data_IF_462017696500
#
_entry.id   IF_462017696500
#
_cell.length_a   1.000
_cell.length_b   1.000
_cell.length_c   1.000
_cell.angle_alpha   90.00
_cell.angle_beta   90.00
_cell.angle_gamma   90.00
#
_symmetry.space_group_name_H-M   'P 1'
#
loop_
_entity.id
_entity.type
_entity.pdbx_description
1 polymer ?
#
# COMPACT_ATOMS: atom_id res chain seq x y z
N UNK A 1 50.92 30.92 -0.23
CA UNK A 1 49.51 31.85 -0.51
C UNK A 1 49.57 31.15 -2.10
N UNK A 2 48.19 30.53 -2.13
CA UNK A 2 48.21 29.41 -3.36
C UNK A 2 46.55 29.75 -3.19
N UNK A 3 46.06 30.82 -4.00
CA UNK A 3 44.82 31.37 -3.91
C UNK A 3 44.10 29.56 -4.50
N UNK A 4 42.95 29.33 -3.68
CA UNK A 4 42.05 28.45 -4.13
C UNK A 4 40.79 29.01 -5.23
N UNK A 5 41.21 28.46 -6.56
CA UNK A 5 40.09 28.96 -7.28
C UNK A 5 38.74 27.80 -6.97
N UNK A 6 37.54 28.80 -6.28
CA UNK A 6 36.78 27.63 -5.88
C UNK A 6 36.17 26.96 -7.72
N UNK A 7 35.66 26.39 -7.80
CA UNK A 7 35.20 25.36 -9.11
C UNK A 7 33.95 25.65 -8.94
N UNK A 8 32.85 26.30 -8.85
CA UNK A 8 31.55 26.60 -8.41
C UNK A 8 30.88 25.29 -9.61
N UNK A 9 30.93 24.66 -9.27
CA UNK A 9 30.11 23.49 -10.08
C UNK A 9 28.66 23.65 -10.30
N UNK A 10 27.80 24.30 -11.22
CA UNK A 10 26.93 24.29 -11.65
C UNK A 10 26.02 23.64 -11.64
N UNK A 11 24.90 23.55 -10.94
CA UNK A 11 23.96 22.54 -11.07
C UNK A 11 23.40 21.63 -11.94
N UNK A 12 23.70 20.37 -12.68
CA UNK A 12 23.32 20.09 -14.03
C UNK A 12 22.07 20.71 -14.08
N UNK A 13 21.68 21.48 -14.80
CA UNK A 13 19.97 21.56 -15.01
C UNK A 13 19.31 20.64 -15.49
N UNK A 14 18.56 19.51 -14.75
CA UNK A 14 17.71 18.77 -15.52
C UNK A 14 16.90 19.26 -16.57
N UNK A 15 16.52 17.87 -17.80
CA UNK A 15 16.33 18.57 -19.13
C UNK A 15 15.12 18.80 -18.70
N UNK A 16 14.03 19.81 -19.78
CA UNK A 16 12.91 20.18 -19.70
C UNK A 16 11.89 18.81 -19.68
N UNK A 17 10.80 18.98 -18.81
CA UNK A 17 10.05 17.51 -19.20
C UNK A 17 9.61 17.82 -20.77
N UNK A 18 8.87 18.35 -20.82
CA UNK A 18 8.21 18.73 -22.65
C UNK A 18 9.15 18.24 -23.27
N UNK A 19 9.99 18.92 -23.62
CA UNK A 19 11.12 18.94 -24.78
C UNK A 19 11.80 17.39 -24.54
N UNK A 20 11.69 16.73 -23.49
CA UNK A 20 11.71 15.10 -23.73
C UNK A 20 10.72 14.28 -23.78
N UNK A 21 9.37 14.50 -23.50
CA UNK A 21 8.74 14.17 -23.67
C UNK A 21 8.21 14.22 -25.39
N UNK A 22 8.42 15.33 -25.81
CA UNK A 22 8.21 15.37 -27.29
C UNK A 22 9.38 14.76 -28.03
N UNK A 23 10.51 14.97 -27.65
CA UNK A 23 12.08 14.16 -28.55
C UNK A 23 11.42 12.90 -28.22
N UNK A 24 11.12 11.73 -27.09
CA UNK A 24 10.83 10.70 -26.89
C UNK A 24 9.56 10.12 -27.69
N UNK A 25 8.24 11.04 -27.68
CA UNK A 25 7.36 10.52 -28.75
C UNK A 25 7.57 10.61 -30.12
N UNK A 26 8.40 11.80 -30.44
CA UNK A 26 9.10 11.52 -32.07
C UNK A 26 9.84 10.79 -32.66
N UNK A 27 10.41 10.33 -31.69
CA UNK A 27 11.54 9.32 -31.76
C UNK A 27 10.74 7.72 -31.66
N UNK A 28 9.57 7.65 -31.06
CA UNK A 28 8.49 6.21 -31.44
C UNK A 28 7.58 6.64 -32.86
N UNK A 29 7.05 7.83 -33.26
CA UNK A 29 6.43 7.99 -34.52
C UNK A 29 7.35 7.67 -35.28
N UNK A 30 8.74 7.56 -35.34
CA UNK A 30 9.59 7.51 -36.96
C UNK A 30 9.59 5.97 -36.67
N UNK A 31 8.97 4.87 -35.70
CA UNK A 31 9.96 3.75 -35.65
C UNK A 31 9.04 2.93 -36.89
N UNK A 32 9.47 1.84 -37.37
CA UNK A 32 8.90 1.04 -38.67
C UNK A 32 8.54 -0.28 -37.61
N UNK A 33 7.53 -0.95 -38.24
CA UNK A 33 7.45 -2.47 -38.13
C UNK A 33 7.71 -3.50 -38.94
N UNK A 34 7.37 -4.56 -38.93
CA UNK A 34 7.53 -5.65 -40.19
C UNK A 34 6.40 -6.49 -39.98
N UNK A 35 5.38 -6.19 -40.80
CA UNK A 35 4.24 -7.18 -40.57
C UNK A 35 4.45 -8.30 -41.56
N UNK A 36 3.80 -9.24 -40.92
CA UNK A 36 4.14 -10.47 -41.53
C UNK A 36 5.54 -11.34 -42.07
N UNK A 37 5.93 -10.94 -40.69
CA UNK A 37 7.61 -11.32 -40.49
C UNK A 37 7.56 -12.66 -40.78
N UNK A 38 8.46 -13.11 -41.46
CA UNK A 38 8.51 -15.10 -42.10
C UNK A 38 8.10 -15.48 -43.09
N UNK A 39 6.95 -14.65 -43.62
CA UNK A 39 6.07 -14.97 -44.51
C UNK A 39 6.98 -14.04 -45.98
N UNK A 40 5.85 -14.62 -47.33
CA UNK A 40 6.42 -13.84 -48.30
C UNK A 40 5.32 -13.01 -48.64
N UNK A 41 4.81 -12.33 -47.61
CA UNK A 41 3.85 -11.30 -47.77
C UNK A 41 4.66 -10.17 -46.39
N UNK A 42 5.69 -10.11 -46.37
CA UNK A 42 6.74 -9.26 -45.57
C UNK A 42 6.33 -7.76 -45.92
N UNK A 43 5.94 -6.98 -45.42
CA UNK A 43 6.02 -5.64 -45.16
C UNK A 43 6.95 -4.70 -44.40
N UNK A 44 7.34 -3.90 -44.69
CA UNK A 44 7.71 -2.83 -43.50
C UNK A 44 6.78 -1.60 -43.73
N UNK A 45 6.29 -1.41 -42.46
CA UNK A 45 5.35 -0.24 -42.27
C UNK A 45 5.44 0.68 -41.18
N UNK A 46 5.53 2.10 -41.34
CA UNK A 46 5.24 2.74 -39.54
C UNK A 46 4.61 1.92 -38.83
N UNK A 47 5.15 2.31 -37.55
CA UNK A 47 4.16 1.88 -36.19
C UNK A 47 3.05 2.83 -36.23
N UNK A 48 2.12 1.59 -35.27
CA UNK A 48 1.22 2.52 -35.02
C UNK A 48 0.91 3.67 -33.71
N UNK A 49 1.17 4.81 -34.19
CA UNK A 49 1.74 6.05 -32.98
C UNK A 49 0.52 6.36 -32.29
N UNK A 50 -0.95 6.13 -32.86
CA UNK A 50 -2.05 6.01 -31.85
C UNK A 50 -2.24 5.02 -30.60
N UNK A 51 -1.88 3.83 -30.95
CA UNK A 51 -1.96 2.96 -29.93
C UNK A 51 -0.91 3.11 -28.65
N UNK A 52 0.40 3.89 -29.70
CA UNK A 52 1.33 4.47 -28.23
C UNK A 52 1.42 5.29 -27.50
N UNK A 53 0.23 5.93 -27.92
CA UNK A 53 -0.49 7.17 -27.37
C UNK A 53 -1.12 7.07 -26.56
N UNK A 54 -2.42 5.98 -26.95
CA UNK A 54 -2.96 5.68 -25.59
C UNK A 54 -2.19 4.80 -24.51
N UNK A 55 -1.24 3.79 -24.95
CA UNK A 55 -1.06 3.11 -23.96
C UNK A 55 0.31 4.36 -22.98
N UNK A 56 1.00 5.07 -23.29
CA UNK A 56 1.26 6.17 -22.82
C UNK A 56 0.67 6.55 -21.69
N UNK A 57 -0.62 7.45 -22.15
CA UNK A 57 -1.53 8.39 -21.61
C UNK A 57 -2.25 7.49 -20.33
N UNK A 58 -2.39 6.31 -21.07
CA UNK A 58 -2.96 4.82 -20.24
C UNK A 58 -2.17 4.72 -18.79
N UNK A 59 -0.95 4.79 -18.88
CA UNK A 59 -0.26 3.83 -18.01
C UNK A 59 0.51 5.50 -17.06
N UNK A 60 0.91 6.74 -17.77
CA UNK A 60 0.46 7.72 -16.66
C UNK A 60 -0.43 7.95 -15.75
N UNK A 61 -1.54 7.80 -16.46
CA UNK A 61 -2.90 7.47 -15.42
C UNK A 61 -2.76 7.00 -14.54
N UNK A 62 -2.22 5.59 -14.67
CA UNK A 62 -2.25 4.69 -13.84
C UNK A 62 -1.19 5.05 -12.54
N UNK A 63 -0.04 5.48 -12.71
CA UNK A 63 1.44 6.25 -12.25
C UNK A 63 0.85 7.14 -11.28
N UNK A 64 -0.18 8.17 -11.83
CA UNK A 64 -0.47 9.26 -10.74
C UNK A 64 -1.87 8.82 -9.94
N UNK A 65 -2.23 7.88 -10.08
CA UNK A 65 -3.38 7.48 -9.45
C UNK A 65 -4.58 7.51 -9.79
N UNK A 66 -4.97 7.81 -11.01
CA UNK A 66 -6.29 7.50 -12.12
C UNK A 66 -6.09 8.74 -13.09
N UNK A 67 -7.36 8.46 -13.75
CA UNK A 67 -7.63 9.35 -14.57
C UNK A 67 -8.03 11.18 -14.27
N UNK A 68 -8.66 10.80 -12.59
CA UNK A 68 -8.79 12.19 -12.38
C UNK A 68 -7.71 13.13 -11.59
N UNK A 69 -7.32 11.86 -11.09
CA UNK A 69 -5.85 12.42 -10.78
C UNK A 69 -4.49 13.65 -11.71
N UNK A 70 -4.66 12.59 -12.95
CA UNK A 70 -4.38 13.12 -14.04
C UNK A 70 -4.97 14.10 -14.67
N UNK A 71 -6.02 14.59 -14.47
CA UNK A 71 -7.13 15.81 -15.54
C UNK A 71 -7.58 17.04 -14.31
N UNK A 72 -7.00 16.80 -13.19
CA UNK A 72 -7.15 17.89 -11.85
C UNK A 72 -6.77 19.65 -12.19
N UNK A 73 -5.66 19.30 -13.08
CA UNK A 73 -5.68 20.87 -13.48
C UNK A 73 -6.64 21.39 -14.42
N UNK A 74 -7.43 20.71 -14.97
CA UNK A 74 -8.37 21.40 -15.97
C UNK A 74 -9.26 20.33 -16.09
N UNK A 75 -10.23 19.75 -15.37
CA UNK A 75 -11.03 18.84 -15.72
C UNK A 75 -12.10 18.60 -16.71
N UNK A 76 -12.82 20.23 -16.44
CA UNK A 76 -13.72 20.07 -17.49
C UNK A 76 -13.46 20.47 -18.52
N UNK A 77 -12.32 20.32 -19.27
CA UNK A 77 -11.77 20.93 -20.71
C UNK A 77 -12.11 19.80 -21.44
N UNK A 78 -12.36 20.30 -22.86
CA UNK A 78 -12.37 19.38 -24.09
C UNK A 78 -11.27 18.49 -24.46
N UNK A 79 -10.11 18.74 -23.89
CA UNK A 79 -8.73 18.10 -23.69
C UNK A 79 -8.85 16.93 -22.67
N UNK A 80 -9.35 17.54 -21.90
CA UNK A 80 -9.86 16.71 -20.35
C UNK A 80 -10.61 15.13 -20.71
N UNK A 81 -11.46 15.67 -21.62
CA UNK A 81 -12.16 14.69 -22.40
C UNK A 81 -11.67 13.61 -23.16
N UNK A 82 -10.63 13.91 -24.03
CA UNK A 82 -10.14 13.19 -25.41
C UNK A 82 -9.08 12.03 -24.11
N UNK A 83 -8.22 12.88 -23.34
CA UNK A 83 -7.88 12.36 -22.42
C UNK A 83 -8.46 11.21 -21.67
N UNK A 84 -9.58 10.91 -20.88
CA UNK A 84 -10.19 10.41 -20.25
C UNK A 84 -10.72 9.30 -21.21
N UNK A 85 -11.40 9.58 -22.51
CA UNK A 85 -11.82 8.80 -23.14
C UNK A 85 -10.67 7.83 -23.65
N UNK A 86 -9.86 7.92 -23.99
CA UNK A 86 -8.54 7.25 -24.33
C UNK A 86 -8.15 6.13 -23.32
N UNK A 87 -8.33 6.93 -22.01
CA UNK A 87 -7.57 6.38 -20.81
C UNK A 87 -8.72 5.33 -21.00
N UNK A 88 -10.11 5.46 -20.35
CA UNK A 88 -11.29 4.82 -20.53
C UNK A 88 -11.29 3.24 -21.74
N UNK A 89 -11.18 4.02 -22.93
CA UNK A 89 -10.97 3.20 -24.25
C UNK A 89 -10.25 1.84 -23.82
N UNK A 90 -8.76 2.29 -23.23
CA UNK A 90 -7.61 1.22 -23.34
C UNK A 90 -7.79 0.51 -21.97
N UNK A 91 -7.73 1.04 -20.72
CA UNK A 91 -7.72 0.58 -19.57
C UNK A 91 -9.19 -0.12 -19.38
N UNK A 92 -10.32 0.62 -19.45
CA UNK A 92 -11.83 0.62 -19.04
C UNK A 92 -12.13 1.30 -18.11
N UNK A 93 -13.26 1.35 -17.74
CA UNK A 93 -13.64 2.63 -17.33
C UNK A 93 -13.87 1.85 -15.36
N UNK A 94 -13.36 0.77 -14.98
CA UNK A 94 -13.29 0.51 -13.22
C UNK A 94 -12.20 0.73 -13.02
N UNK A 95 -11.92 1.11 -11.74
CA UNK A 95 -10.80 1.83 -10.91
C UNK A 95 -9.48 0.88 -10.92
N UNK A 96 -9.75 -0.91 -10.97
CA UNK A 96 -9.11 -1.91 -11.07
C UNK A 96 -8.38 -1.90 -12.55
N UNK A 97 -8.76 -1.69 -13.43
CA UNK A 97 -8.74 -1.68 -14.90
C UNK A 97 -7.60 -1.00 -15.31
N UNK A 98 -7.06 0.32 -14.42
CA UNK A 98 -5.61 0.66 -14.59
C UNK A 98 -4.37 -0.52 -13.76
N UNK A 99 -4.76 -0.88 -12.94
CA UNK A 99 -3.72 -1.42 -12.30
C UNK A 99 -2.70 -2.12 -13.27
N UNK A 100 -3.18 -2.69 -14.52
CA UNK A 100 -2.10 -3.43 -15.07
C UNK A 100 -1.26 -2.72 -16.14
N UNK A 101 -1.59 -1.45 -15.95
CA UNK A 101 -0.77 -0.37 -16.73
C UNK A 101 0.25 0.25 -16.02
N UNK A 102 0.17 0.07 -14.59
CA UNK A 102 1.47 1.04 -13.47
C UNK A 102 2.13 0.29 -14.35
N UNK A 103 3.32 1.05 -14.31
CA UNK A 103 4.79 0.77 -14.04
C UNK A 103 5.86 1.34 -13.12
N UNK A 104 5.43 2.27 -11.96
CA UNK A 104 5.95 2.27 -11.04
C UNK A 104 5.21 1.57 -9.76
N UNK A 105 6.14 1.61 -8.46
CA UNK A 105 5.46 0.36 -7.32
C UNK A 105 4.15 1.40 -6.77
N UNK A 106 3.59 0.45 -6.81
CA UNK A 106 2.54 0.98 -5.77
C UNK A 106 2.51 1.04 -4.29
N UNK A 107 2.69 2.21 -3.91
CA UNK A 107 3.17 2.58 -2.12
C UNK A 107 1.83 2.94 -1.93
N UNK A 108 1.79 2.64 -0.32
CA UNK A 108 0.48 2.19 0.63
C UNK A 108 1.52 2.20 1.73
N UNK A 109 0.84 3.13 2.46
CA UNK A 109 1.09 3.67 3.76
C UNK A 109 -0.10 3.32 5.10
N UNK A 110 0.61 2.29 6.05
CA UNK A 110 -0.54 1.47 6.89
C UNK A 110 -0.09 2.56 8.09
N UNK A 111 -1.56 2.86 8.94
CA UNK A 111 -1.55 3.19 10.35
C UNK A 111 -2.20 1.50 11.01
N UNK A 112 -1.04 0.69 11.20
CA UNK A 112 -1.65 -0.79 12.13
C UNK A 112 -2.36 -0.50 13.60
N UNK A 113 -1.95 0.56 13.98
CA UNK A 113 -2.45 1.30 15.23
C UNK A 113 -4.05 1.58 15.40
N UNK A 114 -3.97 2.55 14.04
CA UNK A 114 -5.48 3.03 13.73
C UNK A 114 -6.22 2.08 13.11
N UNK A 115 -5.88 0.74 12.35
CA UNK A 115 -6.46 0.12 11.83
C UNK A 115 -6.71 -1.37 13.02
N UNK A 116 -6.01 -1.17 14.05
CA UNK A 116 -5.99 -2.31 15.67
C UNK A 116 -7.10 -1.07 16.62
N UNK A 117 -7.59 -0.27 16.15
CA UNK A 117 -8.03 0.59 16.83
C UNK A 117 -9.52 0.20 16.41
N UNK A 118 -10.05 0.54 15.07
CA UNK A 118 -11.23 0.00 14.50
C UNK A 118 -11.06 -1.54 15.02
N UNK A 119 -10.38 -2.29 14.49
CA UNK A 119 -10.60 -3.70 15.16
C UNK A 119 -10.94 -4.22 16.52
N UNK A 120 -11.09 -2.78 17.26
CA UNK A 120 -11.32 -2.58 19.19
C UNK A 120 -10.26 -3.46 19.36
N UNK A 121 -8.88 -4.04 19.03
CA UNK A 121 -7.83 -4.48 19.62
C UNK A 121 -6.97 -3.63 20.64
N UNK A 122 -7.06 -2.36 19.87
CA UNK A 122 -6.52 -1.16 21.22
C UNK A 122 -7.15 -1.32 22.42
N UNK A 123 -8.24 -1.16 22.21
CA UNK A 123 -9.26 -1.02 23.70
C UNK A 123 -9.16 -1.96 24.72
N UNK A 124 -9.26 -3.26 23.74
CA UNK A 124 -8.62 -4.71 24.33
C UNK A 124 -7.50 -4.87 24.67
N UNK A 125 -6.36 -4.52 24.22
CA UNK A 125 -5.24 -4.47 25.14
C UNK A 125 -4.92 -3.33 26.19
N UNK A 126 -5.85 -2.12 26.00
CA UNK A 126 -5.62 -0.96 27.03
C UNK A 126 -6.03 -1.71 28.43
N UNK A 127 -7.40 -2.18 28.23
CA UNK A 127 -8.28 -2.51 29.51
C UNK A 127 -7.41 -3.51 30.15
N UNK A 128 -7.06 -4.50 29.19
CA UNK A 128 -6.43 -5.69 29.51
C UNK A 128 -4.92 -5.37 30.66
N UNK A 129 -3.93 -4.30 29.97
CA UNK A 129 -2.70 -4.38 30.38
C UNK A 129 -3.12 -3.39 31.69
N UNK A 130 -4.48 -2.27 31.96
CA UNK A 130 -4.49 -1.39 32.83
C UNK A 130 -4.93 -2.45 34.14
N UNK A 131 -5.66 -3.67 33.58
CA UNK A 131 -5.90 -4.81 34.69
C UNK A 131 -4.54 -5.65 34.98
N UNK A 132 -3.87 -5.88 34.15
CA UNK A 132 -2.80 -6.21 34.38
C UNK A 132 -1.93 -5.76 35.31
N UNK A 133 -2.10 -4.20 35.45
CA UNK A 133 -1.10 -3.09 36.37
C UNK A 133 -1.54 -2.96 37.16
N UNK A 134 -2.75 -3.22 37.61
CA UNK A 134 -3.66 -2.89 39.00
C UNK A 134 -2.99 -4.11 39.32
N UNK A 135 -2.81 -5.31 39.09
CA UNK A 135 -2.32 -6.55 39.81
C UNK A 135 -1.30 -6.54 40.31
N UNK A 136 -0.42 -6.00 39.46
CA UNK A 136 1.45 -6.31 39.50
C UNK A 136 1.49 -5.15 40.55
N UNK A 137 0.40 -3.96 41.09
CA UNK A 137 1.08 -3.31 42.11
C UNK A 137 -0.54 -3.42 43.48
N UNK A 138 -0.38 -4.94 43.39
CA UNK A 138 -1.11 -5.06 44.90
C UNK A 138 -0.57 -5.29 45.90
N UNK A 139 -0.80 -4.79 46.22
CA UNK A 139 0.53 -4.79 47.74
C UNK A 139 0.63 -5.82 48.57
N UNK A 140 -1.02 -6.91 48.28
CA UNK A 140 -1.05 -7.65 49.63
C UNK A 140 -0.53 -9.16 48.77
N UNK A 141 0.24 -8.80 47.31
CA UNK A 141 1.20 -10.29 47.25
C UNK A 141 2.04 -10.99 47.51
N UNK A 142 2.71 -11.76 47.50
CA UNK A 142 3.93 -12.60 47.79
C UNK A 142 4.89 -12.03 46.81
N UNK A 143 5.96 -11.70 47.24
CA UNK A 143 6.97 -11.72 46.21
C UNK A 143 7.14 -12.56 44.79
N UNK A 144 6.83 -13.71 45.15
CA UNK A 144 6.38 -14.53 43.83
C UNK A 144 5.68 -14.28 43.12
N UNK A 145 4.23 -14.20 43.62
CA UNK A 145 3.02 -13.57 43.00
C UNK A 145 2.96 -12.06 42.56
N UNK A 146 3.84 -11.25 42.90
CA UNK A 146 4.21 -10.20 42.34
C UNK A 146 5.13 -9.90 40.88
N UNK A 147 6.04 -10.82 41.47
CA UNK A 147 6.93 -11.39 40.20
C UNK A 147 6.03 -11.76 39.05
N UNK A 148 5.27 -13.17 39.05
CA UNK A 148 4.30 -13.40 38.07
C UNK A 148 3.20 -12.22 37.28
N UNK A 149 2.94 -11.20 38.45
CA UNK A 149 2.04 -10.68 38.40
C UNK A 149 2.81 -9.18 37.15
N UNK A 150 4.05 -8.96 36.99
CA UNK A 150 4.79 -7.98 36.30
C UNK A 150 5.09 -8.68 35.04
N UNK A 151 5.44 -9.83 34.81
CA UNK A 151 5.85 -10.90 34.16
C UNK A 151 4.10 -10.80 32.72
N UNK A 152 3.19 -10.88 33.61
CA UNK A 152 1.84 -10.76 32.53
C UNK A 152 2.09 -9.93 32.23
N UNK A 153 2.08 -8.67 32.76
CA UNK A 153 2.45 -6.94 32.10
C UNK A 153 3.08 -7.35 30.68
N UNK A 154 4.41 -7.65 31.32
CA UNK A 154 5.59 -7.28 30.51
C UNK A 154 5.03 -7.91 29.12
N UNK A 155 4.66 -9.86 29.22
CA UNK A 155 4.18 -10.20 28.23
C UNK A 155 3.09 -10.23 27.25
N UNK A 156 2.04 -9.14 27.81
CA UNK A 156 0.97 -8.18 26.75
C UNK A 156 1.57 -7.28 26.05
N UNK A 157 2.72 -6.52 27.06
CA UNK A 157 3.53 -5.51 25.93
C UNK A 157 4.28 -5.99 24.77
N UNK A 158 4.50 -7.42 24.92
CA UNK A 158 5.19 -7.85 24.35
C UNK A 158 4.64 -8.46 22.96
N UNK A 159 3.44 -9.13 23.49
CA UNK A 159 2.56 -9.75 22.31
C UNK A 159 1.71 -8.61 21.80
N UNK A 160 1.32 -7.11 22.16
CA UNK A 160 1.16 -6.55 21.49
C UNK A 160 1.57 -5.70 19.88
N UNK A 161 3.43 -5.68 20.22
CA UNK A 161 4.02 -5.27 19.19
C UNK A 161 4.41 -6.11 18.63
N UNK A 162 4.56 -7.66 18.59
CA UNK A 162 4.53 -8.92 18.26
C UNK A 162 3.34 -9.06 16.87
N UNK A 163 2.12 -8.83 17.30
CA UNK A 163 0.64 -8.58 16.96
C UNK A 163 0.77 -7.69 15.63
N UNK A 164 1.34 -6.21 15.95
CA UNK A 164 1.51 -5.33 15.15
C UNK A 164 2.40 -5.59 13.73
N UNK A 165 3.58 -5.75 14.64
CA UNK A 165 4.55 -6.51 13.38
C UNK A 165 4.13 -7.93 12.32
N UNK A 166 3.75 -8.56 12.88
CA UNK A 166 2.77 -9.90 12.20
C UNK A 166 2.02 -9.27 11.38
N UNK A 167 0.85 -8.71 12.07
CA UNK A 167 -0.19 -7.94 10.78
C UNK A 167 0.19 -6.97 9.97
N UNK A 168 0.86 -5.96 9.80
CA UNK A 168 1.78 -5.59 8.98
C UNK A 168 2.35 -6.94 8.19
N UNK A 169 2.93 -8.05 8.13
CA UNK A 169 3.84 -8.81 7.51
C UNK A 169 2.66 -9.49 6.81
N UNK A 170 1.57 -9.74 7.03
CA UNK A 170 0.29 -10.18 6.67
C UNK A 170 -0.05 -9.50 6.15
N UNK A 171 -0.25 -8.07 6.00
CA UNK A 171 -1.05 -7.28 5.62
C UNK A 171 -0.37 -6.74 3.74
N UNK A 172 0.99 -6.99 4.22
CA UNK A 172 1.84 -6.77 2.63
C UNK A 172 2.01 -7.97 2.00
N UNK A 173 1.60 -9.36 2.36
CA UNK A 173 1.05 -10.20 1.95
C UNK A 173 -0.59 -10.22 1.17
N UNK A 174 -0.76 -10.07 1.79
CA UNK A 174 -2.40 -9.56 1.76
C UNK A 174 -2.90 -8.71 -0.04
N UNK A 175 -1.40 -7.64 0.08
CA UNK A 175 -1.28 -6.94 -1.11
C UNK A 175 -0.98 -7.22 -2.20
N UNK A 176 -0.08 -8.14 -1.95
CA UNK A 176 1.02 -8.68 -3.36
C UNK A 176 -0.19 -9.37 -3.74
N UNK A 177 -0.96 -10.50 -2.97
CA UNK A 177 -2.33 -11.56 -3.49
C UNK A 177 -3.01 -10.55 -4.23
N UNK A 178 -3.46 -9.56 -4.12
CA UNK A 178 -4.88 -8.74 -4.55
C UNK A 178 -3.92 -8.55 -6.14
N UNK A 179 -2.40 -7.72 -6.06
CA UNK A 179 -2.08 -7.67 -6.92
C UNK A 179 -1.60 -8.28 -7.81
N UNK A 180 -1.45 -9.83 -7.71
CA UNK A 180 -1.46 -11.05 -8.56
C UNK A 180 -2.60 -11.68 -9.03
N UNK A 181 -3.95 -11.40 -8.09
CA UNK A 181 -5.36 -11.16 -8.55
C UNK A 181 -5.80 -10.64 -10.11
N UNK A 182 -4.80 -9.48 -9.92
CA UNK A 182 -5.22 -8.24 -11.46
C UNK A 182 -4.07 -8.63 -12.10
N UNK A 183 -3.57 -9.42 -12.62
CA UNK A 183 -2.00 -9.77 -13.24
C UNK A 183 -1.07 -8.64 -13.61
N UNK A 184 -0.91 -7.42 -12.07
CA UNK A 184 -0.18 -6.52 -12.31
C UNK A 184 0.95 -6.96 -12.00
N UNK A 185 1.99 -6.13 -12.64
CA UNK A 185 3.59 -6.91 -12.61
C UNK A 185 4.72 -5.73 -11.46
N UNK A 186 4.21 -4.48 -11.11
CA UNK A 186 4.76 -3.36 -10.70
C UNK A 186 4.97 -4.11 -9.42
N UNK A 187 5.91 -3.59 -8.64
CA UNK A 187 6.09 -4.02 -7.27
C UNK A 187 5.45 -3.26 -6.17
N UNK A 188 5.57 -3.42 -5.19
CA UNK A 188 4.24 -3.01 -3.58
C UNK A 188 5.47 -2.22 -2.92
N UNK A 189 5.35 -1.08 -2.26
CA UNK A 189 6.09 -0.63 -1.46
C UNK A 189 4.71 -0.65 -0.17
N UNK A 190 4.68 -1.51 1.19
CA UNK A 190 4.06 -1.14 2.24
C UNK A 190 5.01 -0.53 3.18
N UNK A 191 4.51 0.84 3.53
CA UNK A 191 5.14 1.70 5.08
C UNK A 191 4.56 1.95 5.65
N UNK A 192 4.91 1.87 6.77
CA UNK A 192 4.70 2.43 8.42
C UNK A 192 4.04 3.49 8.35
N UNK A 193 3.14 4.03 8.77
CA UNK A 193 3.12 5.65 8.59
C UNK A 193 3.34 6.32 9.71
N UNK A 194 4.40 7.39 9.61
CA UNK A 194 5.15 7.91 10.65
C UNK A 194 4.06 8.82 11.10
N UNK A 195 4.22 8.58 12.77
CA UNK A 195 3.58 9.85 13.10
C UNK A 195 3.72 11.03 13.08
N UNK A 196 2.11 11.86 12.45
CA UNK A 196 2.43 13.13 12.01
C UNK A 196 2.20 13.23 10.20
N UNK A 197 2.81 12.29 9.96
CA UNK A 197 2.22 12.19 8.55
C UNK A 197 0.83 12.23 7.93
N UNK A 198 0.30 12.58 6.74
CA UNK A 198 -0.69 12.32 6.19
C UNK A 198 -0.73 11.64 5.48
N UNK A 199 -1.48 10.28 5.44
CA UNK A 199 -2.09 9.41 4.34
C UNK A 199 -2.65 9.78 3.48
N UNK A 200 -1.61 10.34 2.28
CA UNK A 200 -2.49 10.40 1.12
C UNK A 200 -2.25 9.12 0.05
N UNK A 201 -3.47 8.43 0.16
CA UNK A 201 -3.91 7.27 -1.33
C UNK A 201 -4.13 8.13 -2.47
N UNK A 202 -4.01 7.60 -3.21
CA UNK A 202 -4.66 7.34 -4.60
C UNK A 202 -6.17 7.04 -4.70
N UNK A 203 -6.55 7.13 -5.22
CA UNK A 203 -7.83 6.01 -5.37
C UNK A 203 -7.74 4.38 -5.82
N UNK A 204 -6.77 4.26 -6.06
CA UNK A 204 -6.25 3.18 -6.31
C UNK A 204 -5.66 2.05 -5.22
N UNK A 205 -4.62 2.90 -4.19
CA UNK A 205 -4.24 2.65 -3.27
C UNK A 205 -5.52 2.45 -2.40
N UNK A 206 -6.45 3.47 -2.10
CA UNK A 206 -7.46 2.75 -1.55
C UNK A 206 -8.31 1.51 -1.66
N UNK A 207 -8.32 1.24 -2.42
CA UNK A 207 -9.16 0.29 -3.16
C UNK A 207 -8.56 -1.31 -2.45
N UNK A 208 -6.99 -1.14 -2.79
CA UNK A 208 -6.19 -1.91 -2.25
C UNK A 208 -6.15 -2.24 -1.10
N UNK A 209 -5.54 -1.27 -0.64
CA UNK A 209 -6.09 -1.02 1.35
C UNK A 209 -7.15 -1.53 1.59
N UNK A 210 -8.35 -1.74 0.97
CA UNK A 210 -10.16 -2.24 1.42
C UNK A 210 -9.85 -3.77 1.60
N UNK A 211 -9.46 -3.67 -0.39
CA UNK A 211 -9.30 -5.56 0.05
C UNK A 211 -8.58 -6.51 0.75
N UNK A 212 -7.10 -5.63 0.75
CA UNK A 212 -6.27 -6.10 2.11
C UNK A 212 -6.58 -6.51 3.55
N UNK A 213 -7.32 -5.33 4.25
CA UNK A 213 -7.73 -5.13 5.05
C UNK A 213 -8.49 -6.17 5.41
N UNK A 214 -9.66 -6.08 4.55
CA UNK A 214 -10.48 -7.73 4.63
C UNK A 214 -10.21 -8.65 4.35
N UNK A 215 -9.36 -9.05 3.88
CA UNK A 215 -8.38 -10.15 3.93
C UNK A 215 -7.15 -10.68 4.88
N UNK A 216 -6.45 -9.65 5.53
CA UNK A 216 -5.59 -10.07 6.28
C UNK A 216 -6.11 -10.87 7.08
N UNK A 217 -5.34 -11.79 7.64
CA UNK A 217 -5.29 -12.37 8.88
C UNK A 217 -4.82 -11.72 10.21
N UNK A 218 -5.73 -11.96 11.11
CA UNK A 218 -5.77 -11.54 12.33
C UNK A 218 -4.54 -12.23 12.75
N UNK A 219 -3.03 -11.83 13.72
CA UNK A 219 -2.13 -12.39 14.27
C UNK A 219 -2.49 -13.11 14.65
N UNK A 220 -3.82 -13.16 16.11
CA UNK A 220 -4.28 -14.37 16.77
C UNK A 220 -4.91 -15.44 16.04
N UNK A 221 -5.49 -15.86 15.19
CA UNK A 221 -6.46 -16.38 14.67
C UNK A 221 -5.65 -17.69 13.08
N UNK A 222 -4.73 -16.22 12.31
CA UNK A 222 -5.01 -16.44 11.37
C UNK A 222 -5.74 -16.52 10.39
N UNK A 223 -6.75 -16.21 10.47
CA UNK A 223 -8.27 -16.11 9.95
C UNK A 223 -8.56 -14.44 9.58
N UNK A 224 -8.96 -14.31 8.22
CA UNK A 224 -9.58 -12.58 8.64
C UNK A 224 -10.48 -11.99 8.99
N UNK A 225 -10.34 -11.13 9.50
CA UNK A 225 -11.46 -9.88 10.20
C UNK A 225 -12.77 -10.38 10.42
N UNK A 226 -13.16 -11.40 11.58
CA UNK A 226 -14.85 -11.10 11.58
C UNK A 226 -16.03 -9.83 12.48
N UNK A 227 -16.63 -9.40 11.42
CA UNK A 227 -17.71 -8.14 11.60
C UNK A 227 -18.74 -8.73 11.93
N UNK A 228 -19.15 -9.98 11.43
CA UNK A 228 -20.50 -10.85 11.82
C UNK A 228 -21.19 -10.46 13.04
N UNK A 229 -20.45 -10.34 14.13
CA UNK A 229 -21.24 -9.99 15.39
C UNK A 229 -20.41 -9.27 16.18
N UNK A 230 -20.19 -8.17 15.94
CA UNK A 230 -19.77 -6.74 16.30
C UNK A 230 -17.89 -6.26 15.67
N UNK A 231 -17.24 -6.05 16.62
CA UNK A 231 -16.03 -5.67 16.30
C UNK A 231 -15.25 -7.23 15.92
N UNK A 232 -14.09 -7.30 15.72
CA UNK A 232 -13.35 -8.34 15.50
C UNK A 232 -12.51 -8.97 16.79
N UNK A 233 -12.36 -8.17 17.43
CA UNK A 233 -11.98 -7.84 19.15
C UNK A 233 -12.92 -8.68 20.13
N UNK A 234 -14.23 -8.39 19.54
CA UNK A 234 -15.43 -9.22 20.50
C UNK A 234 -15.58 -10.59 19.80
N UNK A 235 -15.03 -10.58 18.74
CA UNK A 235 -14.99 -12.28 18.12
C UNK A 235 -14.24 -13.24 18.86
N UNK A 236 -12.84 -12.45 19.01
CA UNK A 236 -11.66 -13.33 19.84
C UNK A 236 -12.16 -13.34 21.27
N UNK A 237 -12.47 -12.15 21.98
CA UNK A 237 -13.06 -12.42 23.51
C UNK A 237 -13.86 -14.01 23.57
N UNK A 238 -14.54 -13.70 22.63
CA UNK A 238 -15.76 -14.63 22.99
C UNK A 238 -15.23 -16.02 22.46
N UNK A 239 -13.98 -16.19 21.80
CA UNK A 239 -13.31 -17.09 21.65
C UNK A 239 -11.90 -17.79 22.74
N UNK A 240 -12.19 -16.62 23.62
CA UNK A 240 -10.82 -16.95 24.70
C UNK A 240 -9.57 -16.15 24.27
N UNK A 241 -9.28 -16.16 23.12
CA UNK A 241 -7.95 -15.38 22.69
C UNK A 241 -7.76 -14.18 22.66
N UNK A 242 -7.51 -13.51 24.35
CA UNK A 242 -7.36 -12.37 24.86
C UNK A 242 -5.48 -12.22 25.25
N UNK A 243 -5.11 -10.92 25.02
CA UNK A 243 -4.07 -10.78 25.65
C UNK A 243 -3.03 -11.48 27.04
N UNK A 244 -3.95 -11.45 27.93
CA UNK A 244 -3.66 -11.70 29.19
C UNK A 244 -3.80 -13.58 29.49
N UNK A 245 -5.03 -13.99 28.68
CA UNK A 245 -5.05 -15.19 28.39
C UNK A 245 -3.37 -16.09 27.83
N UNK A 246 -2.88 -15.38 26.58
CA UNK A 246 -1.79 -15.68 25.53
C UNK A 246 -0.75 -15.44 26.28
N UNK A 247 -0.34 -14.69 27.43
CA UNK A 247 0.60 -14.17 28.01
C UNK A 247 0.62 -15.33 28.80
N UNK A 248 -0.76 -15.83 29.84
CA UNK A 248 -0.33 -16.82 30.68
C UNK A 248 0.33 -18.09 30.13
N UNK A 249 -0.55 -18.21 29.19
CA UNK A 249 -0.21 -19.23 28.39
C UNK A 249 1.52 -19.34 27.68
N UNK A 250 2.35 -18.51 27.10
CA UNK A 250 3.65 -18.15 27.42
C UNK A 250 4.35 -18.24 28.57
N UNK A 251 3.73 -18.16 29.54
CA UNK A 251 4.70 -18.01 31.27
C UNK A 251 4.34 -19.19 31.62
N UNK A 252 3.64 -20.22 31.26
CA UNK A 252 3.45 -21.61 31.68
C UNK A 252 4.51 -22.28 30.92
#
# INVERSE_FOLDING_TARGET
MTSNEDTMTTPEQSPDPITQAITALTAAARRTRVRGAGTEHAQVEPVDFAEIACHVLTTVAANVGGVEALLAGRPGSWEADYVRQIVHSTAGTEPGDLLRWRTEPVRLVLDVEDTFYDFGLTQMYDEERADAITRESDETLTEDQAAEAAAITEAIDTLWEQDKAAYLTAYTAAVRAALTEHAVTCDVEVVELVRGETETWDYLSSQLHEVARARTPLPMTGEAPDWSAGTPAEALRRAGLTYTARAQETLR
#
